data_IF_092335820685
#
_entry.id   IF_092335820685
#
_cell.length_a   1.000
_cell.length_b   1.000
_cell.length_c   1.000
_cell.angle_alpha   90.00
_cell.angle_beta   90.00
_cell.angle_gamma   90.00
#
_symmetry.space_group_name_H-M   'P 1'
#
loop_
_entity.id
_entity.type
_entity.pdbx_description
1 polymer ?
#
# COMPACT_ATOMS: atom_id res chain seq x y z
N UNK A 1 -11.79 -16.40 -6.35
CA UNK A 1 -10.70 -16.54 -7.08
C UNK A 1 -10.07 -15.26 -6.71
N UNK A 2 -10.87 -14.15 -6.67
CA UNK A 2 -10.11 -12.62 -6.61
C UNK A 2 -10.25 -12.76 -4.93
N UNK A 3 -11.01 -13.14 -4.28
CA UNK A 3 -11.28 -13.49 -2.48
C UNK A 3 -10.04 -13.97 -1.88
N UNK A 4 -9.92 -14.92 -3.01
CA UNK A 4 -8.40 -16.22 -2.06
C UNK A 4 -7.41 -15.32 -2.39
N UNK A 5 -7.27 -14.77 -3.69
CA UNK A 5 -6.36 -14.00 -3.92
C UNK A 5 -5.79 -12.85 -3.07
N UNK A 6 -7.00 -12.26 -2.98
CA UNK A 6 -6.68 -10.87 -1.80
C UNK A 6 -6.09 -11.12 -0.28
N UNK A 7 -7.07 -12.39 0.12
CA UNK A 7 -6.51 -12.66 1.42
C UNK A 7 -5.00 -13.28 1.93
N UNK A 8 -4.68 -13.94 0.41
CA UNK A 8 -3.50 -14.34 0.37
C UNK A 8 -2.54 -12.96 0.50
N UNK A 9 -2.73 -12.06 -0.24
CA UNK A 9 -1.64 -11.41 -0.15
C UNK A 9 -1.96 -10.22 1.16
N UNK A 10 -2.83 -10.27 1.45
CA UNK A 10 -3.31 -9.16 2.95
C UNK A 10 -2.34 -10.06 4.17
N UNK A 11 -2.54 -11.20 4.02
CA UNK A 11 -2.09 -11.70 4.76
C UNK A 11 -0.71 -11.95 5.14
N UNK A 12 0.11 -12.66 4.02
CA UNK A 12 1.16 -12.26 3.92
C UNK A 12 1.94 -11.02 4.32
N UNK A 13 1.29 -9.60 4.06
CA UNK A 13 1.72 -8.73 3.91
C UNK A 13 1.74 -8.40 5.59
N UNK A 14 0.66 -8.48 6.33
CA UNK A 14 0.34 -8.38 8.09
C UNK A 14 1.47 -9.48 8.57
N UNK A 15 1.50 -10.51 8.02
CA UNK A 15 3.13 -11.18 8.78
C UNK A 15 3.98 -10.89 8.65
N UNK A 16 4.04 -9.71 7.21
CA UNK A 16 5.87 -9.58 7.48
C UNK A 16 5.73 -8.17 7.81
N UNK A 17 4.59 -7.15 7.74
CA UNK A 17 4.56 -6.41 9.04
C UNK A 17 4.96 -6.79 10.22
N UNK A 18 4.32 -7.57 10.96
CA UNK A 18 4.39 -8.19 12.64
C UNK A 18 5.81 -8.71 12.71
N UNK A 19 6.83 -9.10 11.28
CA UNK A 19 7.88 -9.43 11.82
C UNK A 19 8.69 -8.75 11.62
N UNK A 20 8.09 -7.29 11.20
CA UNK A 20 9.36 -6.23 10.82
C UNK A 20 8.97 -5.35 12.11
N UNK A 21 7.93 -5.25 12.72
CA UNK A 21 7.75 -4.65 13.84
C UNK A 21 8.45 -5.51 15.21
N UNK A 22 8.22 -6.77 15.50
CA UNK A 22 8.88 -7.39 16.20
C UNK A 22 10.53 -7.61 15.97
N UNK A 23 11.42 -7.20 15.06
CA UNK A 23 12.38 -7.37 15.16
C UNK A 23 12.76 -5.36 14.78
N UNK A 24 12.19 -4.50 14.68
CA UNK A 24 12.30 -3.17 15.16
C UNK A 24 12.85 -2.88 13.85
N UNK A 25 12.38 -3.40 12.69
CA UNK A 25 12.73 -3.29 11.22
C UNK A 25 12.05 -2.09 10.98
N UNK A 26 12.07 -0.87 9.75
CA UNK A 26 11.74 -0.05 8.64
C UNK A 26 10.94 -0.80 8.15
N UNK A 27 9.78 -0.20 8.05
CA UNK A 27 8.83 -0.72 7.11
C UNK A 27 7.41 0.48 6.76
N UNK A 28 7.41 0.14 4.82
CA UNK A 28 6.54 0.84 4.72
C UNK A 28 5.40 1.70 5.21
N UNK A 29 5.02 0.42 6.01
CA UNK A 29 3.36 0.85 6.44
C UNK A 29 4.00 0.78 7.88
N UNK A 30 3.16 1.63 9.03
CA UNK A 30 3.55 2.07 10.32
C UNK A 30 3.18 0.52 11.27
N UNK A 31 4.11 0.47 12.06
CA UNK A 31 4.13 -1.25 12.83
C UNK A 31 2.53 -1.09 13.49
N UNK A 32 1.79 0.12 13.50
CA UNK A 32 0.36 0.29 14.70
C UNK A 32 -0.43 -1.32 13.74
N UNK A 33 -0.13 -1.24 12.26
CA UNK A 33 -0.78 -2.03 11.71
C UNK A 33 -0.48 -3.21 11.93
N UNK A 34 0.18 -3.85 12.54
CA UNK A 34 0.88 -4.64 12.91
C UNK A 34 -0.10 -5.75 14.38
N UNK A 35 -0.76 -4.66 14.58
CA UNK A 35 -1.85 -5.00 16.00
C UNK A 35 -2.85 -5.75 15.75
N UNK A 36 -3.39 -5.70 14.63
CA UNK A 36 -4.80 -6.54 14.43
C UNK A 36 -5.39 -6.31 13.00
N UNK A 37 -5.90 -6.85 12.13
CA UNK A 37 -6.15 -7.01 10.70
C UNK A 37 -6.96 -5.83 10.39
N UNK A 38 -7.85 -4.89 11.00
CA UNK A 38 -8.64 -3.89 11.17
C UNK A 38 -7.73 -2.63 11.43
N UNK A 39 -6.46 -2.33 11.76
CA UNK A 39 -5.33 -1.57 11.97
C UNK A 39 -4.58 -1.57 10.23
N UNK A 40 -4.77 -3.05 9.97
CA UNK A 40 -3.57 -3.24 8.93
C UNK A 40 -4.15 -2.76 7.55
N UNK A 41 -5.58 -2.73 7.37
CA UNK A 41 -5.93 -2.49 6.31
C UNK A 41 -6.65 -0.91 6.21
N UNK A 42 -6.07 -0.44 7.60
CA UNK A 42 -6.43 1.06 7.45
C UNK A 42 -4.84 1.93 7.17
N UNK A 43 -4.42 1.45 7.90
CA UNK A 43 -2.72 1.09 7.37
C UNK A 43 -2.03 1.52 6.27
N UNK A 44 -2.46 0.29 5.65
CA UNK A 44 -2.31 -0.13 4.21
C UNK A 44 -3.19 0.90 3.63
N UNK A 45 -4.54 1.21 3.36
CA UNK A 45 -4.88 2.43 2.68
C UNK A 45 -4.86 3.71 2.90
N UNK A 46 -4.16 3.96 3.68
CA UNK A 46 -3.50 5.44 4.09
C UNK A 46 -2.39 5.44 2.90
N UNK A 47 -1.63 4.25 3.24
CA UNK A 47 -0.42 4.45 2.35
C UNK A 47 -0.68 4.30 1.01
N UNK A 48 -1.62 3.80 0.13
CA UNK A 48 -2.54 3.61 -0.75
C UNK A 48 -2.34 4.68 -1.24
N UNK A 49 -3.11 5.41 -0.56
CA UNK A 49 -3.64 6.99 -1.10
C UNK A 49 -2.64 8.25 -0.95
N UNK A 50 -1.83 8.29 0.12
CA UNK A 50 -1.07 9.24 -0.07
C UNK A 50 0.19 8.68 -0.40
N UNK A 51 0.72 7.66 -0.20
CA UNK A 51 1.97 7.43 -0.80
C UNK A 51 2.02 6.71 -1.93
N UNK A 52 1.03 6.51 -3.14
CA UNK A 52 0.99 5.02 -3.74
C UNK A 52 2.14 4.92 -5.04
N UNK A 53 2.77 6.03 -5.40
CA UNK A 53 3.48 5.25 -6.13
C UNK A 53 4.91 4.41 -5.15
N UNK A 54 5.09 4.77 -4.02
CA UNK A 54 6.34 3.85 -3.11
C UNK A 54 5.76 2.61 -2.68
N UNK A 55 4.36 2.80 -2.77
CA UNK A 55 3.36 1.60 -2.58
C UNK A 55 3.61 0.54 -3.67
N UNK A 56 3.64 1.10 -4.28
CA UNK A 56 3.37 0.21 -5.69
C UNK A 56 4.99 -0.08 -6.35
N UNK A 57 5.70 0.31 -5.44
CA UNK A 57 7.05 -0.10 -5.71
C UNK A 57 7.67 -1.37 -4.82
N UNK A 58 7.14 -0.91 -3.59
CA UNK A 58 7.83 -1.65 -2.52
C UNK A 58 6.92 -2.83 -1.94
N UNK A 59 5.55 -2.55 -3.15
CA UNK A 59 4.45 -3.88 -2.42
C UNK A 59 3.92 -3.82 -3.16
N UNK A 60 4.10 -3.95 -4.70
CA UNK A 60 3.28 -4.22 -5.55
C UNK A 60 1.89 -4.82 -5.24
N UNK A 61 1.80 -6.37 -4.81
CA UNK A 61 0.89 -7.28 -4.93
C UNK A 61 0.10 -6.82 -3.94
N UNK A 62 0.26 -5.90 -2.87
CA UNK A 62 -0.35 -5.29 -2.07
C UNK A 62 -1.19 -4.12 -2.84
N UNK A 63 -0.31 -3.16 -3.44
CA UNK A 63 -0.93 -2.58 -4.55
C UNK A 63 -2.23 -2.77 -5.08
N UNK A 64 -1.99 -3.69 -5.86
CA UNK A 64 -2.86 -4.15 -6.77
C UNK A 64 -4.52 -4.80 -6.46
N UNK A 65 -4.03 -5.06 -4.92
CA UNK A 65 -5.36 -5.63 -4.14
C UNK A 65 -5.76 -4.34 -3.85
N UNK A 66 -5.39 -3.53 -3.41
CA UNK A 66 -5.84 -2.16 -3.05
C UNK A 66 -6.79 -1.39 -4.56
N UNK A 67 -5.89 -1.30 -5.48
CA UNK A 67 -6.18 -0.85 -6.88
C UNK A 67 -7.62 -1.57 -6.86
N UNK A 68 -7.85 -2.85 -6.79
CA UNK A 68 -8.85 -3.66 -7.49
C UNK A 68 -9.97 -2.84 -6.46
N UNK A 69 -9.53 -2.96 -4.97
CA UNK A 69 -10.44 -3.03 -3.95
C UNK A 69 -11.32 -1.61 -4.33
N UNK A 70 -10.55 -0.62 -4.68
CA UNK A 70 -11.29 0.75 -4.64
C UNK A 70 -11.07 1.51 -6.21
N UNK A 71 -11.59 0.31 -7.02
CA UNK A 71 -11.00 0.95 -8.67
C UNK A 71 -10.82 2.12 -8.76
N UNK A 72 -9.70 1.95 -8.21
CA UNK A 72 -8.39 3.01 -8.11
C UNK A 72 -6.98 2.84 -8.77
N UNK A 73 -6.58 3.81 -9.63
CA UNK A 73 -5.08 3.72 -9.58
C UNK A 73 -4.92 4.64 -9.20
N UNK A 74 -4.25 4.78 -8.15
CA UNK A 74 -3.73 6.34 -7.28
C UNK A 74 -2.32 6.48 -7.51
N UNK A 75 -1.20 5.35 -8.11
CA UNK A 75 0.09 5.66 -8.20
C UNK A 75 -0.22 6.10 -9.86
N UNK A 76 -1.11 6.30 -10.89
CA UNK A 76 -1.26 6.60 -12.02
C UNK A 76 -1.71 7.71 -12.10
N UNK A 77 -2.40 8.65 -11.18
CA UNK A 77 -2.93 9.82 -10.50
C UNK A 77 -1.92 10.91 -10.11
N UNK A 78 -0.91 9.98 -9.54
CA UNK A 78 0.17 10.52 -8.84
C UNK A 78 1.15 10.91 -10.13
N UNK A 79 1.06 10.10 -11.07
CA UNK A 79 2.20 10.91 -12.32
C UNK A 79 1.75 11.32 -13.09
N UNK A 80 0.87 11.60 -13.23
CA UNK A 80 -0.02 12.56 -13.83
C UNK A 80 0.18 13.51 -13.19
N UNK A 81 -0.35 13.75 -11.96
CA UNK A 81 -0.18 15.16 -11.22
C UNK A 81 1.21 15.71 -11.67
N UNK A 82 2.26 14.75 -10.82
CA UNK A 82 3.66 15.44 -11.27
C UNK A 82 3.81 15.22 -12.36
N UNK A 83 3.55 15.27 -13.47
CA UNK A 83 4.19 15.81 -14.97
C UNK A 83 3.24 16.93 -15.13
N UNK A 84 2.00 16.83 -14.92
CA UNK A 84 1.48 18.12 -14.50
C UNK A 84 2.11 19.43 -14.32
N UNK A 85 2.38 19.39 -12.41
CA UNK A 85 3.27 20.11 -12.23
C UNK A 85 4.36 20.35 -12.40
N UNK A 86 4.97 19.55 -13.70
CA UNK A 86 6.15 19.70 -14.04
C UNK A 86 6.55 20.93 -15.23
N UNK A 87 5.21 20.67 -16.04
CA UNK A 87 4.94 21.15 -17.11
C UNK A 87 5.08 22.59 -16.69
N UNK A 88 4.40 23.11 -15.25
CA UNK A 88 3.40 24.60 -15.04
C UNK A 88 5.09 25.06 -14.54
N UNK A 89 5.85 24.31 -14.55
CA UNK A 89 7.30 25.12 -14.11
C UNK A 89 8.08 25.65 -14.97
N UNK A 90 8.01 25.61 -16.26
CA UNK A 90 8.87 25.79 -17.36
C UNK A 90 8.73 27.50 -17.60
#
# INVERSE_FOLDING_TARGET
ERYRQWVQVCEQAFFQLRNDADKGRKSLLDHYGAVDEAEFFAVATEIFFDRPLRMQKEMPALYQVLAGYYRQDTAARERRHRKKASRTRS
#
